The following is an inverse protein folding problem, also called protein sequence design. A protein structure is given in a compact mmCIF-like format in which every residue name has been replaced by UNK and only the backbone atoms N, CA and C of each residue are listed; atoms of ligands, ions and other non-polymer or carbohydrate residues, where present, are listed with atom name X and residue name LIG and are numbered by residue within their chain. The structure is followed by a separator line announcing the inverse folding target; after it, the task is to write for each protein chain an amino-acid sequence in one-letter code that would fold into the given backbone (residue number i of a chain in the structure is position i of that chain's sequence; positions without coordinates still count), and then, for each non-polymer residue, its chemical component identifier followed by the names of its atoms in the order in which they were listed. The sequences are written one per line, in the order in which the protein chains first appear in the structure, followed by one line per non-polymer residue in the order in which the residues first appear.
data_IF_444768475675
#
_entry.id   IF_444768475675
#
_cell.length_a   1.000
_cell.length_b   1.000
_cell.length_c   1.000
_cell.angle_alpha   90.00
_cell.angle_beta   90.00
_cell.angle_gamma   90.00
#
_symmetry.space_group_name_H-M   'P 1'
#
loop_
_entity.id
_entity.type
_entity.pdbx_description
1 polymer ?
#
# COMPACT_ATOMS: atom_id res chain seq x y z
N UNK A 1 -33.56 5.73 -81.00
CA UNK A 1 -34.61 4.80 -80.59
C UNK A 1 -34.19 4.30 -78.53
N UNK A 2 -35.24 4.13 -78.51
CA UNK A 2 -35.18 3.97 -76.47
C UNK A 2 -35.69 3.16 -76.35
N UNK A 3 -34.88 2.50 -75.15
CA UNK A 3 -35.74 1.69 -74.08
C UNK A 3 -35.18 0.37 -74.08
N UNK A 4 -34.89 -0.18 -72.86
CA UNK A 4 -35.40 0.23 -71.41
C UNK A 4 -34.14 -0.27 -70.05
N UNK A 5 -34.77 1.29 -68.99
CA UNK A 5 -34.82 -0.05 -67.90
C UNK A 5 -34.84 -0.99 -67.28
N UNK A 6 -33.89 -1.89 -66.94
CA UNK A 6 -33.85 -3.45 -65.78
C UNK A 6 -33.47 -2.64 -64.35
N UNK A 7 -34.09 -2.64 -64.13
CA UNK A 7 -34.68 -2.70 -62.20
C UNK A 7 -33.84 -4.32 -61.80
N UNK A 8 -32.47 -4.35 -61.76
CA UNK A 8 -32.25 -5.31 -60.59
C UNK A 8 -32.05 -4.71 -59.31
N UNK A 9 -32.85 -5.45 -58.79
CA UNK A 9 -33.47 -5.64 -57.47
C UNK A 9 -32.23 -7.08 -57.13
N UNK A 10 -31.31 -6.91 -56.66
CA UNK A 10 -30.15 -8.02 -55.90
C UNK A 10 -30.07 -7.73 -54.62
N UNK A 11 -30.75 -8.62 -53.77
CA UNK A 11 -30.39 -8.92 -52.20
C UNK A 11 -29.31 -9.28 -52.16
N UNK A 12 -28.49 -8.56 -51.02
CA UNK A 12 -26.89 -8.86 -51.26
C UNK A 12 -27.03 -9.20 -49.46
N UNK A 13 -27.14 -10.35 -48.86
CA UNK A 13 -27.26 -11.10 -47.77
C UNK A 13 -25.56 -10.67 -47.16
N UNK A 14 -24.96 -9.48 -46.69
CA UNK A 14 -23.54 -9.26 -46.49
C UNK A 14 -23.23 -10.41 -45.45
N UNK A 15 -22.44 -11.21 -45.73
CA UNK A 15 -21.95 -12.69 -44.79
C UNK A 15 -21.39 -11.85 -43.51
N UNK A 16 -21.32 -11.87 -42.22
CA UNK A 16 -21.14 -11.15 -41.19
C UNK A 16 -19.66 -12.03 -41.03
N UNK A 17 -18.43 -11.44 -41.04
CA UNK A 17 -17.02 -11.68 -41.07
C UNK A 17 -16.85 -11.99 -39.16
N UNK A 18 -16.75 -13.14 -38.86
CA UNK A 18 -16.65 -12.83 -36.88
C UNK A 18 -15.10 -12.59 -37.11
N UNK A 19 -14.90 -11.62 -36.94
CA UNK A 19 -13.65 -11.14 -36.08
C UNK A 19 -13.01 -11.91 -35.30
N UNK A 20 -11.86 -12.34 -35.18
CA UNK A 20 -11.30 -13.24 -33.92
C UNK A 20 -10.47 -12.43 -32.73
N UNK A 21 -11.07 -12.43 -31.72
CA UNK A 21 -11.04 -11.28 -30.72
C UNK A 21 -9.75 -11.75 -30.60
N UNK A 22 -8.61 -10.88 -30.68
CA UNK A 22 -7.41 -10.20 -30.13
C UNK A 22 -7.19 -10.35 -28.00
N UNK A 23 -7.55 -11.39 -27.95
CA UNK A 23 -6.87 -11.40 -26.39
C UNK A 23 -5.87 -10.56 -26.29
N UNK A 24 -5.79 -9.08 -25.61
CA UNK A 24 -4.42 -8.58 -25.42
C UNK A 24 -3.88 -9.66 -24.04
N UNK A 25 -2.28 -9.77 -23.95
CA UNK A 25 -1.75 -9.95 -23.35
C UNK A 25 -2.10 -9.35 -21.70
N UNK A 26 -2.10 -10.12 -20.47
CA UNK A 26 -2.49 -8.57 -19.20
C UNK A 26 -1.33 -8.60 -19.09
N UNK A 27 -1.99 -6.76 -19.13
CA UNK A 27 -0.49 -6.00 -18.54
C UNK A 27 -0.03 -6.45 -17.80
N UNK A 28 1.14 -6.14 -17.75
CA UNK A 28 1.84 -6.34 -16.24
C UNK A 28 1.78 -5.84 -14.92
N UNK A 29 1.78 -6.60 -14.03
CA UNK A 29 0.94 -6.15 -12.63
C UNK A 29 2.29 -5.00 -12.01
N UNK A 30 1.48 -3.56 -12.30
CA UNK A 30 2.48 -2.58 -12.23
C UNK A 30 2.81 -2.52 -10.59
N UNK A 31 3.97 -2.59 -10.08
CA UNK A 31 5.10 -2.47 -9.39
C UNK A 31 4.26 -1.66 -8.17
N UNK A 32 3.44 -1.84 -7.19
CA UNK A 32 3.20 -0.72 -6.58
C UNK A 32 4.27 0.09 -5.65
N UNK A 33 4.98 1.27 -5.47
CA UNK A 33 5.65 2.03 -4.91
C UNK A 33 5.39 1.41 -3.00
N UNK A 34 6.95 0.97 -2.94
CA UNK A 34 7.27 0.40 -1.77
C UNK A 34 6.86 1.65 -0.50
N UNK A 35 6.29 1.38 0.39
CA UNK A 35 6.40 2.17 1.77
C UNK A 35 7.69 2.64 2.16
N UNK A 36 7.82 4.45 2.66
CA UNK A 36 9.03 4.99 2.87
C UNK A 36 9.68 4.50 4.27
N UNK A 37 10.89 3.86 4.43
CA UNK A 37 11.53 3.19 5.56
C UNK A 37 12.47 4.20 5.87
N UNK A 38 12.45 4.52 7.61
CA UNK A 38 12.69 5.61 8.35
C UNK A 38 13.66 5.15 9.36
N UNK A 39 15.02 5.53 9.94
CA UNK A 39 15.96 5.45 10.92
C UNK A 39 15.16 6.02 11.96
N UNK A 40 14.94 5.11 13.12
CA UNK A 40 13.96 5.84 14.40
C UNK A 40 15.20 6.60 15.04
N UNK A 41 16.59 6.10 14.84
CA UNK A 41 17.83 7.59 15.37
C UNK A 41 18.00 8.26 15.14
N UNK A 42 17.38 8.65 13.91
CA UNK A 42 17.57 10.22 13.25
C UNK A 42 16.16 11.22 13.22
N UNK A 43 14.61 9.90 13.96
CA UNK A 43 13.01 11.52 14.35
C UNK A 43 13.14 11.46 15.77
N UNK A 44 13.86 10.26 16.42
CA UNK A 44 13.37 10.14 17.96
C UNK A 44 14.69 10.83 18.98
N UNK A 45 14.07 11.53 19.74
CA UNK A 45 14.82 11.59 21.00
C UNK A 45 15.51 10.35 21.70
N UNK A 46 16.83 10.10 21.94
CA UNK A 46 17.33 9.32 22.99
C UNK A 46 16.45 8.23 23.56
N UNK A 47 15.90 9.32 24.77
CA UNK A 47 14.99 8.89 25.67
C UNK A 47 14.09 8.45 25.49
N UNK A 48 13.35 8.52 23.76
CA UNK A 48 12.33 7.74 23.82
C UNK A 48 12.60 6.22 22.98
N UNK A 49 13.69 6.37 21.79
CA UNK A 49 14.58 5.76 20.99
C UNK A 49 14.73 4.61 22.18
N UNK A 50 15.49 4.32 23.45
CA UNK A 50 15.84 3.48 24.72
C UNK A 50 15.57 3.90 25.98
N UNK A 51 15.17 3.28 26.78
CA UNK A 51 15.24 3.32 28.37
C UNK A 51 15.32 1.93 29.04
N UNK A 52 15.62 1.63 30.43
CA UNK A 52 15.32 0.46 30.97
C UNK A 52 14.81 -0.62 30.56
N UNK A 53 13.38 0.05 30.49
CA UNK A 53 12.55 -1.28 30.32
C UNK A 53 11.82 -1.17 28.73
N UNK A 54 12.50 -0.18 27.77
CA UNK A 54 11.84 -0.46 26.20
C UNK A 54 12.82 -0.33 25.33
N UNK A 55 13.00 -0.37 24.31
CA UNK A 55 13.91 -0.08 22.78
C UNK A 55 12.92 -0.18 22.04
N UNK A 56 13.12 1.18 21.16
CA UNK A 56 12.47 1.10 19.80
C UNK A 56 12.96 0.75 18.77
N UNK A 57 12.51 -0.02 17.82
CA UNK A 57 13.15 -0.55 16.66
C UNK A 57 13.73 0.49 15.53
N UNK A 58 14.95 0.22 15.17
CA UNK A 58 15.79 0.98 14.42
C UNK A 58 14.77 1.22 12.88
N UNK A 59 14.57 0.21 12.21
CA UNK A 59 13.41 0.50 11.33
C UNK A 59 11.96 0.62 11.48
N UNK A 60 11.39 1.79 10.77
CA UNK A 60 10.30 2.51 10.90
C UNK A 60 9.45 2.63 9.67
N UNK A 61 8.54 2.18 9.54
CA UNK A 61 7.77 2.45 8.00
C UNK A 61 6.44 3.79 8.15
N UNK A 62 6.65 4.36 6.73
CA UNK A 62 5.48 5.54 6.59
C UNK A 62 4.40 4.76 6.10
N UNK A 63 3.04 5.03 6.17
CA UNK A 63 2.16 4.93 5.69
C UNK A 63 1.17 5.85 4.34
N UNK A 64 2.14 6.93 4.56
CA UNK A 64 1.62 8.37 3.72
C UNK A 64 1.09 9.09 4.97
N UNK A 65 0.89 8.79 5.92
CA UNK A 65 0.86 9.58 6.94
C UNK A 65 1.32 10.09 8.06
N UNK A 66 1.52 8.61 8.72
CA UNK A 66 2.78 8.48 9.80
C UNK A 66 3.41 7.26 9.63
N UNK A 67 4.58 7.71 10.58
CA UNK A 67 5.05 6.65 10.86
C UNK A 67 4.67 5.24 11.82
N UNK A 68 5.27 4.51 11.63
CA UNK A 68 4.72 3.00 12.36
C UNK A 68 5.79 2.83 13.07
N UNK A 69 6.45 2.91 14.40
CA UNK A 69 7.32 2.27 15.39
C UNK A 69 6.92 1.13 16.42
N UNK A 70 8.15 0.08 16.06
CA UNK A 70 8.02 -0.61 17.18
C UNK A 70 8.57 -0.81 18.06
N UNK A 71 8.13 -0.81 19.37
CA UNK A 71 8.39 -0.67 20.66
C UNK A 71 9.03 -2.56 21.20
N UNK A 72 10.24 -2.69 21.67
CA UNK A 72 10.42 -3.78 22.38
C UNK A 72 10.39 -4.03 23.71
N UNK A 73 9.94 -4.23 24.69
CA UNK A 73 9.82 -4.32 26.00
C UNK A 73 9.93 -5.60 26.83
N UNK A 74 10.21 -6.19 28.00
CA UNK A 74 10.43 -7.34 28.75
C UNK A 74 8.40 -6.97 29.35
N UNK A 75 7.54 -6.49 29.03
CA UNK A 75 5.91 -6.39 29.31
C UNK A 75 5.62 -6.65 27.34
N UNK A 76 6.33 -6.86 26.63
CA UNK A 76 5.53 -6.89 25.25
C UNK A 76 6.08 -6.44 24.00
N UNK A 77 5.53 -6.53 22.98
CA UNK A 77 6.00 -5.90 21.79
C UNK A 77 4.96 -4.91 21.67
N UNK A 78 4.47 -3.69 20.70
CA UNK A 78 3.50 -2.55 21.00
C UNK A 78 3.99 -1.98 19.75
N UNK A 79 2.97 -1.94 18.84
CA UNK A 79 3.00 -1.09 17.48
C UNK A 79 2.52 0.18 18.10
N UNK A 80 3.21 1.06 17.54
CA UNK A 80 2.73 3.18 17.84
C UNK A 80 2.89 3.56 16.36
N UNK A 81 1.54 3.77 16.13
CA UNK A 81 1.54 5.05 15.01
C UNK A 81 1.51 6.29 15.35
N UNK A 82 2.58 7.09 15.38
CA UNK A 82 3.41 8.20 15.40
C UNK A 82 3.87 8.90 16.54
N UNK A 83 4.33 9.57 16.91
CA UNK A 83 4.91 9.97 17.98
C UNK A 83 4.68 9.86 19.30
N UNK A 84 3.23 10.89 19.22
CA UNK A 84 2.52 10.74 20.34
C UNK A 84 2.02 9.37 21.13
N UNK A 85 2.08 8.48 20.49
CA UNK A 85 1.41 6.71 21.11
C UNK A 85 2.37 6.50 21.32
N UNK A 86 3.78 6.44 20.77
CA UNK A 86 5.00 5.93 21.22
C UNK A 86 5.55 6.87 22.31
N UNK A 87 5.06 8.01 22.45
CA UNK A 87 5.35 8.52 23.83
C UNK A 87 4.65 8.02 25.28
N UNK A 88 3.21 7.94 24.92
CA UNK A 88 2.18 7.06 25.64
C UNK A 88 2.55 5.66 26.02
N UNK A 89 2.91 4.83 25.03
CA UNK A 89 3.27 3.54 25.07
C UNK A 89 4.51 3.39 25.95
N UNK A 90 5.27 4.28 26.42
CA UNK A 90 6.30 4.29 26.74
C UNK A 90 6.33 4.14 28.53
N UNK A 91 5.35 5.59 28.14
CA UNK A 91 4.86 5.98 29.85
C UNK A 91 4.25 5.05 30.60
N UNK A 92 3.49 3.91 29.80
CA UNK A 92 2.97 2.74 30.38
C UNK A 92 3.48 1.81 30.17
N UNK A 93 4.61 1.75 29.82
CA UNK A 93 5.45 0.56 29.77
C UNK A 93 6.49 0.86 31.44
N UNK A 94 6.95 2.20 31.50
CA UNK A 94 7.58 2.84 32.54
C UNK A 94 6.42 2.87 34.16
N UNK A 95 5.17 2.99 33.89
CA UNK A 95 4.17 2.51 35.03
C UNK A 95 4.13 1.35 35.51
N UNK A 96 3.97 -0.14 34.33
CA UNK A 96 4.01 -1.50 34.34
C UNK A 96 5.39 -1.86 35.44
N UNK A 97 6.29 -1.40 34.97
CA UNK A 97 7.74 -1.65 35.86
C UNK A 97 7.59 -1.24 36.85
N UNK A 98 7.17 -0.43 37.44
CA UNK A 98 7.11 -0.09 38.94
C UNK A 98 5.63 -0.61 39.63
N UNK A 99 4.96 -1.56 39.25
CA UNK A 99 4.60 -2.60 39.91
C UNK A 99 4.81 -3.91 39.86
N UNK A 100 5.98 -4.27 39.57
CA UNK A 100 6.53 -5.08 39.47
C UNK A 100 8.22 -5.19 40.47
#
# INVERSE_FOLDING_TARGET
MIRPIVLCLSLSLAAVNSIPAQTAPPAPASAYELPPVFQASQILDRSLLIGPNHRVRELAYGDGYLIHFTVDSDFGTYDCVGIHDLQRRVREIHAIASLV
#
